data_IF_366726937121
#
_entry.id   IF_366726937121
#
_cell.length_a   1.000
_cell.length_b   1.000
_cell.length_c   1.000
_cell.angle_alpha   90.00
_cell.angle_beta   90.00
_cell.angle_gamma   90.00
#
_symmetry.space_group_name_H-M   'P 1'
#
loop_
_entity.id
_entity.type
_entity.pdbx_description
1 polymer ?
#
# COMPACT_ATOMS: atom_id res chain seq x y z
N UNK A 1 -0.91 11.57 -16.12
CA UNK A 1 0.24 10.61 -16.43
C UNK A 1 0.94 10.76 -14.97
N UNK A 2 1.24 10.27 -14.20
CA UNK A 2 1.77 10.32 -12.87
C UNK A 2 2.82 11.54 -12.73
N UNK A 3 3.08 12.21 -11.38
CA UNK A 3 3.61 13.67 -11.55
C UNK A 3 2.46 14.95 -12.50
N UNK A 4 1.29 14.79 -12.36
CA UNK A 4 0.66 15.82 -12.65
C UNK A 4 -0.45 15.91 -12.20
N UNK A 5 -0.71 17.68 -12.45
CA UNK A 5 -1.98 17.85 -11.08
C UNK A 5 -3.15 16.93 -10.96
N UNK A 6 -3.65 16.00 -12.35
CA UNK A 6 -4.49 15.16 -11.39
C UNK A 6 -4.27 14.13 -10.84
N UNK A 7 -3.05 14.21 -10.52
CA UNK A 7 -2.48 13.19 -9.43
C UNK A 7 -1.93 13.83 -8.31
N UNK A 8 -2.10 15.19 -7.89
CA UNK A 8 -1.35 15.70 -6.97
C UNK A 8 -0.01 15.88 -7.05
N UNK A 9 0.74 15.85 -8.34
CA UNK A 9 2.08 15.84 -8.63
C UNK A 9 2.90 14.43 -7.41
N UNK A 10 2.10 13.52 -7.45
CA UNK A 10 2.43 12.08 -6.44
C UNK A 10 3.50 11.30 -7.84
N UNK A 11 4.39 11.00 -6.90
CA UNK A 11 5.25 10.29 -8.05
C UNK A 11 4.48 9.07 -8.94
N UNK A 12 5.12 8.23 -9.44
CA UNK A 12 4.42 6.91 -9.82
C UNK A 12 4.44 6.22 -8.67
N UNK A 13 3.49 4.96 -8.79
CA UNK A 13 3.33 4.35 -8.03
C UNK A 13 4.75 2.91 -8.50
N UNK A 14 5.18 2.40 -7.08
CA UNK A 14 6.13 0.86 -7.65
C UNK A 14 5.08 -0.10 -8.03
N UNK A 15 5.67 -0.55 -8.78
CA UNK A 15 5.05 -1.82 -9.79
C UNK A 15 4.64 -3.24 -9.05
N UNK A 16 5.57 -3.34 -7.68
CA UNK A 16 5.45 -4.22 -6.59
C UNK A 16 4.51 -4.30 -5.50
N UNK A 17 3.56 -2.94 -4.99
CA UNK A 17 2.88 -2.29 -3.91
C UNK A 17 1.30 -3.06 -4.06
N UNK A 18 1.16 -3.06 -2.54
CA UNK A 18 -0.26 -3.76 -2.24
C UNK A 18 -0.55 -2.39 -1.42
N UNK A 19 -1.32 -1.02 -1.52
CA UNK A 19 -1.76 -0.34 -1.18
C UNK A 19 -2.84 -0.60 0.23
N UNK A 20 -2.86 -0.75 1.39
CA UNK A 20 -3.32 -1.48 2.15
C UNK A 20 -4.65 -0.54 2.81
N UNK A 21 -5.75 -0.44 3.17
CA UNK A 21 -6.57 0.13 4.12
C UNK A 21 -6.20 0.02 5.40
N UNK A 22 -6.65 1.24 6.30
CA UNK A 22 -7.00 1.37 7.61
C UNK A 22 -6.88 -0.25 8.45
N UNK A 23 -7.68 -0.83 7.80
CA UNK A 23 -8.24 -2.03 8.03
C UNK A 23 -7.61 -3.09 7.98
N UNK A 24 -6.93 -3.40 6.50
CA UNK A 24 -5.81 -4.28 6.41
C UNK A 24 -4.34 -4.32 7.54
N UNK A 25 -3.68 -3.07 7.86
CA UNK A 25 -3.02 -2.64 8.62
C UNK A 25 -3.30 -3.15 10.25
N UNK A 26 -4.72 -2.89 10.28
CA UNK A 26 -5.12 -3.07 11.95
C UNK A 26 -5.27 -4.74 12.19
N UNK A 27 -5.85 -5.44 10.93
CA UNK A 27 -6.15 -7.03 10.43
C UNK A 27 -4.72 -7.86 10.94
N UNK A 28 -3.52 -7.23 10.26
CA UNK A 28 -2.17 -7.59 10.42
C UNK A 28 -1.68 -7.35 11.69
N UNK A 29 -2.22 -6.99 12.51
CA UNK A 29 -1.59 -6.41 13.76
C UNK A 29 -0.55 -5.36 13.94
N UNK A 30 -0.44 -4.38 13.14
CA UNK A 30 0.44 -3.46 12.58
C UNK A 30 -0.14 -1.75 13.70
N UNK A 31 0.84 -2.17 14.11
CA UNK A 31 1.02 -0.47 15.67
C UNK A 31 0.55 0.65 14.49
N UNK A 32 0.16 1.53 15.08
CA UNK A 32 -0.11 2.97 14.38
C UNK A 32 1.59 3.69 13.89
N UNK A 33 2.70 3.63 14.85
CA UNK A 33 3.58 3.89 14.59
C UNK A 33 4.59 3.30 13.85
N UNK A 34 4.16 1.98 13.34
CA UNK A 34 4.96 1.06 12.13
C UNK A 34 4.19 1.46 10.99
N UNK A 35 3.58 2.00 10.91
CA UNK A 35 2.76 2.63 9.71
C UNK A 35 3.68 3.02 8.19
N UNK A 36 3.38 2.81 7.00
CA UNK A 36 4.76 3.21 6.04
C UNK A 36 4.36 2.31 5.00
N UNK A 37 5.44 1.33 5.03
CA UNK A 37 5.79 -0.06 4.37
C UNK A 37 5.78 -0.71 5.00
N UNK A 38 5.97 -2.05 4.44
CA UNK A 38 6.62 -3.18 5.31
C UNK A 38 6.61 -4.68 4.01
N UNK A 39 7.56 -5.26 4.33
CA UNK A 39 7.48 -7.07 2.97
C UNK A 39 6.70 -7.78 3.32
N UNK A 40 5.54 -7.81 2.87
CA UNK A 40 4.17 -8.91 2.43
C UNK A 40 4.65 -9.61 1.32
N UNK A 41 4.21 -11.09 1.36
CA UNK A 41 3.63 -11.63 0.51
C UNK A 41 2.11 -11.92 0.57
N UNK A 42 2.01 -12.09 -0.71
CA UNK A 42 0.42 -12.35 -1.05
C UNK A 42 0.20 -13.41 -2.25
N UNK A 43 -1.06 -13.85 -2.32
CA UNK A 43 -1.67 -14.76 -3.12
C UNK A 43 -3.01 -14.42 -3.92
N UNK A 44 -4.08 -14.55 -4.76
CA UNK A 44 -5.23 -14.81 -4.36
C UNK A 44 -5.48 -15.75 -3.86
N UNK A 45 -7.29 -15.51 -3.21
CA UNK A 45 -7.24 -15.91 -1.76
C UNK A 45 -8.17 -17.69 -2.21
N UNK A 46 -8.19 -18.11 -3.29
CA UNK A 46 -8.62 -18.91 -3.89
C UNK A 46 -7.39 -19.93 -4.22
N UNK A 47 -5.99 -19.45 -4.21
CA UNK A 47 -5.37 -20.23 -4.09
C UNK A 47 -4.60 -21.30 -3.56
#
# INVERSE_FOLDING_TARGET
MECDPDHDYQPPCDNNIVDASKAVWKALGVLQYQLGGMDIYWSDAGD
#
